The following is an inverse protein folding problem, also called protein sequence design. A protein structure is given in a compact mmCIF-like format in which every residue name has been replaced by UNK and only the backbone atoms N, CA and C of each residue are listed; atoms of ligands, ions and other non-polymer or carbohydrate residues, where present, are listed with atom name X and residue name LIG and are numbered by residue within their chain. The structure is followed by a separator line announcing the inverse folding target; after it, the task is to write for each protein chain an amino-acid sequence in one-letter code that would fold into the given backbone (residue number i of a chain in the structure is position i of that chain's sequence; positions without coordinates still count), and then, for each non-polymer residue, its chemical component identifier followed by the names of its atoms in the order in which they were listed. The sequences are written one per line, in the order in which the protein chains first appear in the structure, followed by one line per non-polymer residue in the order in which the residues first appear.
data_IF_905514746145
#
_entry.id   IF_905514746145
#
_cell.length_a   1.000
_cell.length_b   1.000
_cell.length_c   1.000
_cell.angle_alpha   90.00
_cell.angle_beta   90.00
_cell.angle_gamma   90.00
#
_symmetry.space_group_name_H-M   'P 1'
#
loop_
_entity.id
_entity.type
_entity.pdbx_description
1 polymer ?
#
# COMPACT_ATOMS: atom_id res chain seq x y z
N UNK A 1 14.56 -1.07 -11.34
CA UNK A 1 14.17 -2.27 -10.49
C UNK A 1 13.25 -1.63 -9.46
N UNK A 2 12.11 -2.11 -9.74
CA UNK A 2 11.01 -1.42 -8.59
C UNK A 2 10.88 -2.30 -7.38
N UNK A 3 10.14 -1.26 -6.21
CA UNK A 3 10.19 -2.02 -5.07
C UNK A 3 8.33 -1.86 -4.41
N UNK A 4 7.93 -2.68 -4.13
CA UNK A 4 7.05 -2.31 -3.22
C UNK A 4 6.27 -1.28 -2.79
N UNK A 5 5.09 -0.73 -2.31
CA UNK A 5 4.65 -0.07 -1.36
C UNK A 5 5.22 -0.12 -0.19
N UNK A 6 5.56 -1.47 0.21
CA UNK A 6 5.81 -1.69 2.08
C UNK A 6 7.38 -1.32 2.01
N UNK A 7 7.67 -2.01 0.94
CA UNK A 7 9.20 -1.79 1.26
C UNK A 7 10.09 -0.12 0.85
N UNK A 8 9.47 1.03 -0.12
CA UNK A 8 9.21 2.16 -0.24
C UNK A 8 9.08 2.61 1.50
N UNK A 9 8.30 2.67 1.91
CA UNK A 9 7.73 2.99 3.03
C UNK A 9 8.73 2.66 4.42
N UNK A 10 9.59 1.27 4.15
CA UNK A 10 10.18 0.90 5.14
C UNK A 10 11.93 1.97 5.04
N UNK A 11 11.98 2.37 3.45
CA UNK A 11 13.19 2.85 3.00
C UNK A 11 12.96 4.36 3.71
N UNK A 12 11.73 5.34 3.74
CA UNK A 12 11.12 6.56 3.88
C UNK A 12 11.36 6.49 5.44
N UNK A 13 11.05 5.45 6.05
CA UNK A 13 10.46 5.33 7.70
C UNK A 13 12.26 5.45 7.83
N UNK A 14 13.08 4.58 7.39
CA UNK A 14 14.57 4.34 8.25
C UNK A 14 15.37 5.75 7.65
N UNK A 15 14.94 7.07 6.93
CA UNK A 15 15.27 8.05 6.79
C UNK A 15 14.34 9.43 7.56
N UNK A 16 13.84 9.18 8.36
CA UNK A 16 13.10 9.95 9.46
C UNK A 16 11.58 10.45 8.81
N UNK A 17 11.33 10.31 7.68
CA UNK A 17 10.34 10.41 7.07
C UNK A 17 8.91 9.98 7.55
N UNK A 18 7.96 10.64 7.80
CA UNK A 18 6.94 10.03 8.86
C UNK A 18 6.03 9.45 7.54
N UNK A 19 5.37 8.10 7.56
CA UNK A 19 4.27 6.67 6.90
C UNK A 19 3.97 6.49 8.20
N UNK A 20 2.78 5.91 7.59
CA UNK A 20 1.36 5.48 8.40
C UNK A 20 2.13 3.69 8.65
N UNK A 21 1.98 3.10 9.64
CA UNK A 21 2.75 2.05 10.21
C UNK A 21 1.60 0.65 9.35
N UNK A 22 2.83 -0.10 8.47
CA UNK A 22 1.68 -0.69 7.78
C UNK A 22 2.51 -2.38 7.59
N UNK A 23 1.48 -3.22 7.75
CA UNK A 23 2.85 -4.89 7.50
C UNK A 23 1.80 -5.85 6.81
N UNK A 24 2.66 -6.65 6.39
CA UNK A 24 2.12 -6.85 4.97
C UNK A 24 1.64 -8.48 5.36
N UNK A 25 0.86 -8.70 4.88
CA UNK A 25 -0.29 -10.23 4.76
C UNK A 25 -0.19 -11.34 3.13
N UNK A 26 0.25 -12.05 3.59
CA UNK A 26 -0.01 -13.11 2.15
C UNK A 26 -1.64 -14.31 2.52
N UNK A 27 -1.67 -14.11 3.35
CA UNK A 27 -2.98 -14.97 3.65
C UNK A 27 -4.37 -14.11 4.29
N UNK A 28 -6.12 -14.26 4.10
CA UNK A 28 -6.59 -13.30 4.83
C UNK A 28 -6.60 -13.46 6.38
N UNK A 29 -6.21 -14.61 6.83
CA UNK A 29 -5.55 -15.08 8.50
C UNK A 29 -4.89 -13.51 8.48
N UNK A 30 -3.85 -13.68 8.41
CA UNK A 30 -2.91 -12.97 8.85
C UNK A 30 -3.06 -11.56 8.55
N UNK A 31 -4.03 -11.17 7.35
CA UNK A 31 -4.66 -9.53 6.88
C UNK A 31 -5.41 -9.44 8.56
N UNK A 32 -6.39 -10.58 8.89
CA UNK A 32 -7.29 -10.38 9.92
C UNK A 32 -6.04 -9.62 11.02
N UNK A 33 -5.48 -10.33 11.34
CA UNK A 33 -4.72 -10.74 12.45
C UNK A 33 -4.01 -9.43 12.82
N UNK A 34 -3.49 -8.94 11.64
CA UNK A 34 -2.50 -7.10 11.75
C UNK A 34 -3.69 -6.45 11.98
N UNK A 35 -4.91 -5.94 11.18
CA UNK A 35 -6.07 -5.71 11.58
C UNK A 35 -6.40 -5.29 13.01
N UNK A 36 -6.52 -6.56 13.83
CA UNK A 36 -6.87 -6.77 15.28
C UNK A 36 -5.90 -5.67 16.19
N UNK A 37 -4.23 -5.87 15.58
CA UNK A 37 -3.27 -5.10 16.10
C UNK A 37 -3.85 -3.72 15.87
N UNK A 38 -4.09 -3.08 15.07
CA UNK A 38 -4.24 -1.90 14.56
C UNK A 38 -5.07 -1.20 15.03
N UNK A 39 -6.11 -2.21 15.17
CA UNK A 39 -7.66 -1.38 15.73
C UNK A 39 -8.48 -0.40 14.74
N UNK A 40 -9.71 -0.17 15.13
CA UNK A 40 -10.58 0.51 13.59
C UNK A 40 -10.53 0.44 12.51
N UNK A 41 -10.49 1.32 11.77
CA UNK A 41 -10.43 1.15 10.37
C UNK A 41 -9.33 0.82 9.44
N UNK A 42 -9.14 -0.05 8.84
CA UNK A 42 -7.62 -0.31 8.25
C UNK A 42 -7.62 -0.16 6.62
N UNK A 43 -6.80 0.24 5.61
CA UNK A 43 -6.84 -0.19 4.03
C UNK A 43 -6.27 -1.49 3.62
N UNK A 44 -6.70 -2.40 3.03
CA UNK A 44 -6.20 -3.51 2.46
C UNK A 44 -5.13 -3.09 1.27
N UNK A 45 -4.22 -3.22 0.66
CA UNK A 45 -3.39 -2.41 -0.97
C UNK A 45 -2.77 -3.76 -1.49
N UNK A 46 -3.47 -4.26 -2.10
CA UNK A 46 -2.64 -5.14 -3.09
C UNK A 46 -0.82 -4.58 -3.29
N UNK A 47 -0.11 -5.15 -3.05
CA UNK A 47 1.15 -5.09 -3.61
C UNK A 47 1.98 -5.87 -4.86
N UNK A 48 2.02 -4.77 -5.64
CA UNK A 48 2.19 -5.41 -7.36
C UNK A 48 3.11 -3.92 -7.85
N UNK A 49 3.89 -4.25 -8.78
CA UNK A 49 4.94 -3.15 -9.59
C UNK A 49 4.16 -2.78 -10.66
N UNK A 50 2.71 -2.09 -10.20
CA UNK A 50 1.78 -1.65 -10.92
C UNK A 50 1.36 -0.10 -10.68
N UNK A 51 0.84 0.91 -11.36
CA UNK A 51 0.08 1.85 -10.84
C UNK A 51 -1.20 1.41 -10.77
N UNK A 52 -2.52 2.50 -10.52
CA UNK A 52 -3.48 2.31 -10.88
C UNK A 52 -4.57 1.23 -9.72
N UNK A 53 -3.56 0.41 -8.86
CA UNK A 53 -4.17 -0.30 -8.10
C UNK A 53 -5.95 0.14 -7.42
N UNK A 54 -6.05 1.55 -6.99
CA UNK A 54 -7.29 1.78 -6.69
C UNK A 54 -8.36 1.63 -7.63
N UNK A 55 -7.91 2.00 -8.94
CA UNK A 55 -9.32 2.10 -10.33
C UNK A 55 -9.68 0.64 -10.51
N UNK A 56 -8.44 -0.18 -9.80
CA UNK A 56 -8.61 -1.46 -10.58
C UNK A 56 -9.18 -2.52 -9.53
N UNK A 57 -9.78 -1.96 -7.76
CA UNK A 57 -9.54 -2.47 -6.60
C UNK A 57 -9.75 -3.47 -5.73
N UNK A 58 -8.06 -3.37 -6.58
CA UNK A 58 -7.08 -3.58 -5.06
C UNK A 58 -6.33 -2.73 -4.01
N UNK A 59 -7.63 -1.23 -3.82
CA UNK A 59 -6.99 -0.75 -2.47
C UNK A 59 -8.79 -0.71 -2.35
N UNK A 60 -8.71 -1.12 -0.74
CA UNK A 60 -10.23 -1.09 -0.18
C UNK A 60 -10.20 -0.54 1.57
N UNK A 61 -11.06 0.05 1.95
CA UNK A 61 -10.95 0.51 3.21
C UNK A 61 -11.87 -0.70 3.81
N UNK A 62 -11.54 -0.64 5.03
CA UNK A 62 -12.16 -2.00 5.95
C UNK A 62 -12.88 -1.64 7.23
N UNK A 63 -13.72 -0.94 7.97
CA UNK A 63 -13.93 -0.60 9.22
C UNK A 63 -14.01 -2.21 10.06
N UNK A 64 -14.60 -3.19 9.28
CA UNK A 64 -14.00 -4.75 10.42
C UNK A 64 -13.09 -5.13 9.93
N UNK A 65 -13.04 -6.85 10.70
CA UNK A 65 -12.09 -7.69 10.69
C UNK A 65 -12.87 -8.43 9.43
N UNK A 66 -13.94 -8.85 9.45
CA UNK A 66 -15.08 -9.56 8.71
C UNK A 66 -14.95 -8.80 7.08
N UNK A 67 -14.88 -7.43 7.40
CA UNK A 67 -14.46 -6.55 5.89
C UNK A 67 -13.33 -6.63 5.42
N UNK A 68 -12.09 -6.65 6.58
CA UNK A 68 -10.51 -7.03 5.86
C UNK A 68 -10.86 -8.51 5.59
N UNK A 69 -11.39 -9.43 6.29
CA UNK A 69 -11.22 -11.11 5.45
C UNK A 69 -11.78 -10.89 3.82
N UNK A 70 -12.66 -10.21 3.85
CA UNK A 70 -13.58 -10.36 2.71
C UNK A 70 -12.55 -9.90 1.53
N UNK A 71 -12.21 -8.61 1.70
CA UNK A 71 -11.26 -7.73 0.88
C UNK A 71 -10.06 -8.49 0.71
N UNK A 72 -9.16 -9.06 1.65
CA UNK A 72 -7.63 -9.96 1.29
C UNK A 72 -8.23 -10.98 0.49
N UNK A 73 -9.65 -11.55 0.76
CA UNK A 73 -9.76 -13.10 0.13
C UNK A 73 -10.21 -12.59 -1.73
N UNK A 74 -10.49 -11.38 -1.69
CA UNK A 74 -11.06 -10.82 -2.80
C UNK A 74 -9.44 -10.41 -3.57
N UNK A 75 -8.70 -9.72 -2.73
CA UNK A 75 -7.25 -9.22 -3.79
C UNK A 75 -6.45 -10.09 -3.87
N UNK A 76 -6.24 -10.81 -2.83
CA UNK A 76 -5.40 -12.02 -2.93
C UNK A 76 -5.23 -13.07 -4.23
N UNK A 77 -4.35 -12.65 -5.03
CA UNK A 77 -4.87 -14.14 -6.46
C UNK A 77 -5.17 -13.22 -7.33
N UNK A 78 -5.88 -12.43 -7.57
CA UNK A 78 -6.54 -11.20 -8.36
C UNK A 78 -5.26 -10.78 -9.14
N UNK A 79 -5.58 -10.41 -10.71
CA UNK A 79 -4.52 -10.08 -11.46
C UNK A 79 -4.61 -8.57 -11.64
N UNK A 80 -3.81 -7.37 -11.68
CA UNK A 80 -3.41 -6.07 -11.89
C UNK A 80 -2.27 -6.05 -12.45
N UNK A 81 -3.27 -5.55 -14.15
CA UNK A 81 -2.23 -4.87 -15.13
C UNK A 81 -1.51 -6.79 -15.43
N UNK A 82 -2.14 -7.24 -15.13
CA UNK A 82 -1.59 -9.14 -15.66
C UNK A 82 -0.37 -9.41 -14.46
N UNK A 83 -0.59 -8.40 -13.52
CA UNK A 83 0.54 -9.12 -12.65
C UNK A 83 -0.46 -9.88 -11.30
N UNK A 84 -0.45 -10.81 -10.81
CA UNK A 84 -0.95 -11.67 -9.86
C UNK A 84 -0.69 -10.55 -8.55
N UNK A 85 -1.50 -10.68 -7.33
CA UNK A 85 -1.44 -9.97 -6.22
C UNK A 85 -0.93 -11.34 -5.51
N UNK A 86 0.19 -10.94 -5.03
CA UNK A 86 0.47 -12.24 -4.42
C UNK A 86 1.14 -12.32 -2.29
N UNK A 87 0.62 -10.83 -2.17
CA UNK A 87 0.42 -10.01 -0.86
C UNK A 87 -0.57 -8.17 -0.87
N UNK A 88 -0.93 -8.83 0.31
CA UNK A 88 -1.08 -7.12 0.37
C UNK A 88 -0.69 -6.99 1.53
N UNK A 89 -0.57 -5.20 1.82
CA UNK A 89 -0.32 -4.18 3.14
C UNK A 89 -1.29 -3.92 3.69
N UNK A 90 -1.37 -3.97 5.12
CA UNK A 90 -2.57 -3.82 6.05
C UNK A 90 -1.95 -2.50 7.11
N UNK A 91 -2.79 -1.37 6.16
CA UNK A 91 -2.43 -0.21 7.27
C UNK A 91 -3.38 0.58 7.92
N UNK A 92 -3.39 1.28 8.62
CA UNK A 92 -4.42 2.11 9.62
C UNK A 92 -4.78 3.12 8.50
N UNK A 93 -6.07 3.28 8.10
CA UNK A 93 -6.90 4.21 7.71
C UNK A 93 -6.54 5.90 7.98
N UNK A 94 -6.02 6.93 6.67
CA UNK A 94 -6.23 8.35 7.43
C UNK A 94 -7.12 8.89 7.38
N UNK A 95 -7.16 9.90 8.37
CA UNK A 95 -7.94 10.71 7.92
C UNK A 95 -7.08 12.19 6.93
N UNK A 96 -8.00 12.17 5.61
CA UNK A 96 -7.05 12.72 4.73
C UNK A 96 -7.58 14.21 4.61
N UNK A 97 -6.91 15.25 4.82
CA UNK A 97 -7.68 16.66 4.68
C UNK A 97 -7.30 17.61 3.21
N UNK A 98 -6.06 17.06 3.04
CA UNK A 98 -5.45 17.76 1.80
C UNK A 98 -4.41 16.26 1.07
N UNK A 99 -4.27 16.52 -0.47
CA UNK A 99 -3.38 15.47 -1.36
C UNK A 99 -2.42 16.64 -2.38
N UNK A 100 -1.19 16.01 -1.95
CA UNK A 100 -0.22 17.11 -2.76
C UNK A 100 0.65 15.45 -3.79
N UNK A 101 0.90 15.93 -4.36
CA UNK A 101 2.13 15.27 -5.37
C UNK A 101 3.77 15.51 -4.68
N UNK A 102 4.43 15.02 -5.06
CA UNK A 102 5.92 14.99 -4.89
C UNK A 102 6.65 13.98 -5.21
N UNK A 103 7.65 14.10 -6.19
CA UNK A 103 8.67 13.05 -6.77
C UNK A 103 10.19 13.50 -6.72
N UNK A 104 10.78 12.88 -6.95
CA UNK A 104 12.13 12.91 -7.07
C UNK A 104 12.83 11.95 -8.14
N UNK A 105 12.84 13.06 -9.19
CA UNK A 105 13.67 12.41 -10.62
C UNK A 105 14.71 12.44 -11.24
N UNK A 106 15.86 11.95 -11.73
CA UNK A 106 17.26 12.91 -12.25
C UNK A 106 16.68 13.04 -13.54
N UNK A 107 17.24 14.63 -13.38
CA UNK A 107 17.12 15.37 -15.29
C UNK A 107 17.62 15.21 -16.00
N UNK A 108 17.89 14.52 -17.17
CA UNK A 108 18.87 13.88 -17.75
C UNK A 108 19.72 15.39 -18.65
N UNK A 109 18.89 16.69 -18.70
CA UNK A 109 19.23 17.34 -19.07
C UNK A 109 19.95 18.37 -18.07
N UNK A 110 19.30 19.00 -16.84
CA UNK A 110 20.07 19.37 -15.87
C UNK A 110 21.25 18.44 -15.41
N UNK A 111 21.41 17.30 -15.63
CA UNK A 111 22.29 16.18 -15.07
C UNK A 111 22.24 16.29 -13.48
N UNK A 112 21.10 16.91 -13.17
CA UNK A 112 21.20 16.64 -11.43
C UNK A 112 19.55 16.41 -11.38
N UNK A 113 19.26 15.52 -9.39
CA UNK A 113 18.07 15.41 -8.76
C UNK A 113 16.93 16.50 -9.10
N UNK A 114 16.13 16.35 -9.46
CA UNK A 114 14.91 17.61 -9.45
C UNK A 114 13.60 16.84 -8.84
N UNK A 115 13.36 18.07 -8.27
CA UNK A 115 11.85 17.56 -7.24
C UNK A 115 10.75 18.39 -7.88
N UNK A 116 9.81 17.21 -8.33
CA UNK A 116 8.44 17.36 -8.79
C UNK A 116 6.85 17.46 -8.23
#
# INVERSE_FOLDING_TARGET
MDIHEYQAKEILRANGIPVPPGEVATTPDEAVAIAERYGGTVVVKAQVHSGGRGKAGGVKLAASTSEVREHAENILGMKISGLTVEKVLITPAEDIDTEAYVGVLIDRKAQAATFI
#
